data_IF_410398500695
#
_entry.id   IF_410398500695
#
_cell.length_a   1.000
_cell.length_b   1.000
_cell.length_c   1.000
_cell.angle_alpha   90.00
_cell.angle_beta   90.00
_cell.angle_gamma   90.00
#
_symmetry.space_group_name_H-M   'P 1'
#
loop_
_entity.id
_entity.type
_entity.pdbx_description
1 polymer ?
#
# COMPACT_ATOMS: atom_id res chain seq x y z
N UNK A 1 15.01 17.44 18.32
CA UNK A 1 15.41 17.18 18.07
C UNK A 1 16.12 15.81 17.48
N UNK A 2 15.12 15.30 16.46
CA UNK A 2 15.13 13.47 17.02
C UNK A 2 16.26 13.68 15.51
N UNK A 3 17.95 12.64 15.95
CA UNK A 3 18.20 12.35 14.93
C UNK A 3 17.40 11.38 13.68
N UNK A 4 17.86 11.56 12.57
CA UNK A 4 17.00 10.83 11.34
C UNK A 4 18.48 9.99 11.40
N UNK A 5 17.94 8.45 11.76
CA UNK A 5 18.54 7.10 11.76
C UNK A 5 19.84 7.50 9.95
N UNK A 6 20.95 7.13 10.06
CA UNK A 6 21.66 7.21 9.00
C UNK A 6 21.26 5.85 7.92
N UNK A 7 20.36 5.40 7.97
CA UNK A 7 19.66 4.29 7.17
C UNK A 7 18.55 6.16 5.83
N UNK A 8 18.40 6.17 6.83
CA UNK A 8 16.80 7.04 6.14
C UNK A 8 17.63 8.55 5.37
N UNK A 9 18.98 8.95 5.75
CA UNK A 9 19.71 10.00 5.35
C UNK A 9 20.10 9.26 3.94
N UNK A 10 20.63 8.17 4.28
CA UNK A 10 21.04 7.57 2.77
C UNK A 10 20.15 7.17 1.74
N UNK A 11 19.02 6.53 2.27
CA UNK A 11 17.55 6.62 1.44
C UNK A 11 16.92 7.99 0.53
N UNK A 12 17.94 9.23 1.13
CA UNK A 12 17.04 10.30 0.74
C UNK A 12 18.24 10.85 -0.60
N UNK A 13 19.15 10.26 -0.63
CA UNK A 13 20.58 10.60 -1.79
C UNK A 13 19.77 10.50 -3.11
N UNK A 14 20.04 11.09 -4.06
CA UNK A 14 20.33 10.88 -5.86
C UNK A 14 19.07 9.21 -6.12
N UNK A 15 18.23 9.47 -7.42
CA UNK A 15 17.35 8.54 -7.31
C UNK A 15 18.15 7.29 -7.73
N UNK A 16 17.85 6.15 -7.27
CA UNK A 16 18.70 5.06 -7.45
C UNK A 16 18.57 4.58 -8.97
N UNK A 17 18.98 4.65 -9.50
CA UNK A 17 19.56 4.09 -11.27
C UNK A 17 18.61 2.86 -10.99
N UNK A 18 17.63 2.61 -12.56
CA UNK A 18 16.86 1.53 -12.35
C UNK A 18 17.44 0.34 -12.58
N UNK A 19 17.29 -0.76 -12.10
CA UNK A 19 17.46 -2.25 -12.35
C UNK A 19 17.45 -2.18 -13.96
N UNK A 20 18.27 -3.31 -14.88
CA UNK A 20 17.91 -3.42 -15.99
C UNK A 20 17.84 -4.44 -16.17
N UNK A 21 17.57 -5.26 -16.86
CA UNK A 21 17.12 -6.38 -17.88
C UNK A 21 18.38 -6.87 -18.52
N UNK A 22 18.64 -7.42 -19.42
CA UNK A 22 19.37 -8.05 -20.46
C UNK A 22 19.15 -7.01 -21.82
N UNK A 23 17.72 -7.11 -21.88
CA UNK A 23 17.43 -6.12 -23.06
C UNK A 23 17.48 -4.61 -22.96
N UNK A 24 17.99 -4.42 -21.80
CA UNK A 24 18.07 -2.95 -21.09
C UNK A 24 17.06 -2.26 -20.87
N UNK A 25 15.30 -2.87 -20.41
CA UNK A 25 14.63 -2.34 -19.80
C UNK A 25 14.77 -2.53 -18.44
N UNK A 26 13.85 -1.42 -17.72
CA UNK A 26 13.91 -1.78 -16.00
C UNK A 26 13.31 -2.63 -16.02
N UNK A 27 13.61 -3.94 -14.32
CA UNK A 27 13.29 -4.77 -14.22
C UNK A 27 12.12 -4.73 -13.36
N UNK A 28 11.70 -3.04 -12.75
CA UNK A 28 10.97 -2.25 -12.10
C UNK A 28 9.89 -1.31 -13.38
N UNK A 29 9.05 -1.39 -13.75
CA UNK A 29 8.16 -0.60 -14.58
C UNK A 29 7.39 0.82 -13.64
N UNK A 30 7.63 0.11 -12.66
CA UNK A 30 7.34 1.42 -11.83
C UNK A 30 7.70 0.95 -9.88
N UNK A 31 7.67 2.14 -9.21
CA UNK A 31 8.38 2.16 -7.88
C UNK A 31 7.69 1.06 -7.12
N UNK A 32 5.82 0.67 -7.50
CA UNK A 32 5.39 0.30 -6.25
C UNK A 32 5.76 -1.39 -6.74
N UNK A 33 6.02 -1.72 -7.52
CA UNK A 33 6.79 -2.78 -8.43
C UNK A 33 7.87 -3.49 -7.20
N UNK A 34 8.74 -2.46 -6.71
CA UNK A 34 9.85 -2.67 -6.66
C UNK A 34 9.45 -3.03 -4.57
N UNK A 35 8.51 -2.19 -4.34
CA UNK A 35 8.48 -2.41 -3.36
C UNK A 35 7.28 -3.43 -2.91
N UNK A 36 6.56 -3.90 -3.74
CA UNK A 36 5.61 -5.26 -3.25
C UNK A 36 6.91 -6.30 -3.26
N UNK A 37 7.80 -6.32 -4.26
CA UNK A 37 9.00 -7.63 -3.85
C UNK A 37 9.45 -7.36 -3.25
N UNK A 38 9.83 -5.84 -2.26
CA UNK A 38 10.68 -5.67 -1.18
C UNK A 38 9.84 -6.63 0.01
N UNK A 39 8.68 -6.14 -0.07
CA UNK A 39 7.60 -6.41 0.80
C UNK A 39 7.79 -8.28 1.38
N UNK A 40 7.32 -8.61 -0.11
CA UNK A 40 7.61 -10.47 -0.29
C UNK A 40 9.10 -11.06 0.09
N UNK A 41 9.47 -10.57 0.08
CA UNK A 41 10.93 -10.84 0.31
C UNK A 41 11.14 -10.79 1.78
N UNK A 42 11.27 -9.63 2.39
CA UNK A 42 11.21 -9.29 3.70
C UNK A 42 10.51 -10.05 4.69
N UNK A 43 9.10 -10.68 4.02
CA UNK A 43 8.52 -11.23 4.83
C UNK A 43 8.66 -13.10 5.36
N UNK A 44 9.43 -13.57 4.14
CA UNK A 44 10.21 -14.43 3.62
C UNK A 44 11.39 -14.68 4.61
N UNK A 45 12.27 -13.55 4.54
CA UNK A 45 13.12 -13.25 5.06
C UNK A 45 13.28 -13.52 7.14
N UNK A 46 12.18 -12.83 6.86
CA UNK A 46 11.61 -12.96 8.51
C UNK A 46 11.12 -14.12 9.16
N UNK A 47 11.02 -15.19 8.26
CA UNK A 47 10.52 -16.45 8.69
C UNK A 47 8.80 -16.14 8.65
N UNK A 48 8.01 -14.99 8.65
CA UNK A 48 6.86 -15.28 8.76
C UNK A 48 6.00 -16.42 7.64
N UNK A 49 6.86 -16.50 6.75
CA UNK A 49 6.80 -17.11 5.77
C UNK A 49 7.55 -18.04 5.13
N UNK A 50 7.15 -19.42 4.32
CA UNK A 50 8.32 -20.16 4.12
C UNK A 50 8.74 -19.49 2.61
N UNK A 51 9.63 -19.88 1.70
CA UNK A 51 9.53 -19.76 0.12
C UNK A 51 8.43 -20.64 -0.66
N UNK A 52 8.49 -21.97 -0.15
CA UNK A 52 7.22 -23.46 -0.56
C UNK A 52 6.07 -22.18 -0.26
N UNK A 53 5.77 -22.11 0.52
CA UNK A 53 4.61 -21.54 0.70
C UNK A 53 3.90 -20.02 0.25
N UNK A 54 5.29 -19.42 0.07
CA UNK A 54 4.77 -18.29 -1.12
C UNK A 54 5.04 -19.11 -3.24
N UNK A 55 5.53 -19.69 -3.15
CA UNK A 55 5.08 -20.20 -4.59
C UNK A 55 3.95 -20.91 -4.59
N UNK A 56 3.26 -21.41 -3.65
CA UNK A 56 1.95 -21.78 -3.33
C UNK A 56 0.83 -21.02 -3.49
N UNK A 57 1.20 -19.85 -3.27
CA UNK A 57 -0.36 -18.86 -3.06
C UNK A 57 0.30 -17.95 -4.16
N UNK A 58 1.20 -17.34 -4.55
CA UNK A 58 1.19 -16.42 -5.84
C UNK A 58 0.78 -17.74 -7.08
N UNK A 59 1.21 -18.68 -6.93
CA UNK A 59 1.10 -19.56 -8.30
C UNK A 59 -0.64 -19.52 -8.00
N UNK A 60 -1.41 -19.78 -7.30
CA UNK A 60 -2.95 -19.89 -7.01
C UNK A 60 -3.30 -18.20 -7.77
N UNK A 61 -2.71 -17.49 -7.18
CA UNK A 61 -3.62 -16.01 -7.56
C UNK A 61 -3.27 -15.55 -8.92
N UNK A 62 -2.14 -16.28 -9.46
CA UNK A 62 -2.01 -16.39 -11.24
C UNK A 62 -2.82 -17.13 -11.49
N UNK A 63 -2.97 -18.61 -11.04
CA UNK A 63 -4.30 -19.41 -11.84
C UNK A 63 -5.59 -19.02 -11.65
N UNK A 64 -6.01 -18.10 -10.77
CA UNK A 64 -7.14 -17.42 -10.82
C UNK A 64 -7.42 -16.50 -11.36
N UNK A 65 -6.25 -15.66 -11.53
CA UNK A 65 -6.27 -14.52 -13.16
C UNK A 65 -6.76 -15.20 -14.22
N UNK A 66 -5.84 -16.13 -14.28
CA UNK A 66 -5.60 -17.17 -15.73
C UNK A 66 -7.33 -17.43 -15.92
N UNK A 67 -7.91 -17.81 -15.22
CA UNK A 67 -9.25 -18.40 -15.16
C UNK A 67 -10.47 -17.30 -15.52
N UNK A 68 -10.00 -15.88 -14.75
CA UNK A 68 -10.41 -14.84 -15.23
C UNK A 68 -10.69 -13.79 -16.23
N UNK A 69 -9.25 -14.69 -17.13
CA UNK A 69 -9.49 -13.93 -18.41
C UNK A 69 -7.73 -12.66 -18.64
N UNK A 70 -7.17 -13.13 -17.93
CA UNK A 70 -5.47 -12.95 -17.69
C UNK A 70 -4.88 -13.54 -18.48
N UNK A 71 -4.94 -12.57 -20.10
CA UNK A 71 -3.77 -13.12 -20.93
C UNK A 71 -2.63 -13.15 -21.10
N UNK A 72 -1.94 -13.49 -19.45
CA UNK A 72 -0.41 -13.56 -18.83
C UNK A 72 0.37 -13.25 -19.60
N UNK A 73 0.52 -12.01 -20.30
CA UNK A 73 1.33 -11.14 -20.99
C UNK A 73 2.82 -10.59 -20.03
N UNK A 74 2.61 -10.72 -18.65
CA UNK A 74 3.81 -10.62 -17.78
C UNK A 74 3.95 -8.86 -17.55
N UNK A 75 2.83 -8.26 -17.93
CA UNK A 75 2.11 -6.80 -17.27
C UNK A 75 1.23 -6.71 -16.23
N UNK A 76 0.51 -8.33 -16.10
CA UNK A 76 -0.16 -8.12 -14.73
C UNK A 76 0.81 -9.13 -13.78
N UNK A 77 2.07 -9.36 -13.73
CA UNK A 77 2.93 -9.98 -12.70
C UNK A 77 3.05 -9.46 -11.87
N UNK A 78 3.26 -8.18 -11.61
CA UNK A 78 3.22 -7.67 -9.85
C UNK A 78 1.67 -7.61 -9.10
N UNK A 79 0.87 -7.66 -10.58
CA UNK A 79 -0.34 -7.05 -9.55
C UNK A 79 -0.96 -8.32 -9.25
N UNK A 80 -0.61 -9.46 -9.55
CA UNK A 80 -0.91 -11.39 -8.99
C UNK A 80 0.56 -11.15 -8.03
N UNK A 81 1.50 -10.52 -7.45
CA UNK A 81 2.19 -10.62 -6.47
C UNK A 81 1.77 -9.79 -5.74
N UNK A 82 1.19 -8.49 -5.70
CA UNK A 82 0.09 -7.77 -4.67
C UNK A 82 -0.78 -8.52 -4.28
N UNK A 83 -1.48 -9.18 -4.79
CA UNK A 83 -2.97 -9.69 -4.72
C UNK A 83 -2.12 -11.01 -3.62
N UNK A 84 -1.39 -12.01 -3.88
CA UNK A 84 -0.65 -12.90 -3.00
C UNK A 84 -0.46 -12.29 -1.86
N UNK A 85 0.31 -10.87 -1.65
CA UNK A 85 0.49 -10.36 -0.23
C UNK A 85 -0.65 -9.81 0.56
N UNK A 86 -1.83 -9.35 -0.41
CA UNK A 86 -2.76 -8.64 0.27
C UNK A 86 -3.39 -10.12 1.28
N UNK A 87 -3.67 -11.38 0.47
CA UNK A 87 -4.50 -12.93 0.85
C UNK A 87 -3.69 -13.24 1.82
N UNK A 88 -1.91 -12.94 1.69
CA UNK A 88 -1.35 -13.91 2.84
C UNK A 88 -1.61 -12.69 4.66
N UNK A 89 -1.82 -11.46 3.81
CA UNK A 89 -1.79 -10.77 5.16
C UNK A 89 -3.33 -10.86 5.84
N UNK A 90 -4.31 -11.19 4.96
CA UNK A 90 -5.60 -11.44 6.02
C UNK A 90 -5.59 -12.62 6.40
N UNK A 91 -4.60 -14.12 5.41
CA UNK A 91 -4.86 -15.51 6.17
C UNK A 91 -3.88 -15.29 7.37
N UNK A 92 -2.88 -14.52 7.78
CA UNK A 92 -1.94 -14.57 8.73
C UNK A 92 -2.80 -13.71 9.54
N UNK A 93 -3.74 -13.21 9.42
CA UNK A 93 -4.20 -12.69 10.65
C UNK A 93 -3.28 -11.09 10.90
N UNK A 94 -2.41 -10.16 10.28
CA UNK A 94 -1.94 -9.45 10.10
C UNK A 94 -2.71 -7.89 9.55
N UNK A 95 -4.00 -8.56 9.23
CA UNK A 95 -4.87 -6.90 9.16
C UNK A 95 -6.23 -8.38 8.70
N UNK A 96 -7.35 -7.53 8.80
CA UNK A 96 -8.58 -8.21 8.60
C UNK A 96 -9.18 -7.34 7.51
N UNK A 97 -10.47 -8.44 6.87
CA UNK A 97 -11.21 -7.17 5.29
C UNK A 97 -11.23 -6.24 5.67
N UNK A 98 -12.24 -5.87 6.96
CA UNK A 98 -12.64 -4.82 7.02
C UNK A 98 -11.61 -3.69 6.87
N UNK A 99 -10.70 -3.83 7.79
CA UNK A 99 -9.73 -2.60 8.08
C UNK A 99 -8.67 -2.58 6.79
N UNK A 100 -8.44 -3.42 5.57
CA UNK A 100 -8.04 -3.60 4.02
C UNK A 100 -8.96 -2.53 3.75
N UNK A 101 -10.57 -2.79 3.83
CA UNK A 101 -11.19 -1.73 2.93
C UNK A 101 -11.40 -0.47 3.12
N UNK A 102 -11.67 -0.07 4.53
CA UNK A 102 -11.54 0.77 4.88
C UNK A 102 -10.41 1.93 4.09
N UNK A 103 -8.98 1.09 4.82
CA UNK A 103 -7.72 2.18 4.48
C UNK A 103 -7.97 2.13 2.62
N UNK A 104 -8.40 1.15 1.74
CA UNK A 104 -8.43 1.41 0.23
C UNK A 104 -9.30 2.44 0.28
N UNK A 105 -10.22 2.52 0.81
CA UNK A 105 -11.58 3.98 0.75
C UNK A 105 -10.97 5.42 1.16
N UNK A 106 -10.22 5.18 2.04
CA UNK A 106 -9.22 6.16 2.65
C UNK A 106 -8.19 6.65 1.52
N UNK A 107 -7.96 6.30 1.21
CA UNK A 107 -6.47 6.27 0.26
C UNK A 107 -7.25 6.52 -1.09
N UNK A 108 -8.43 6.25 -1.31
CA UNK A 108 -9.43 6.72 -2.58
C UNK A 108 -9.71 8.44 -2.70
N UNK A 109 -10.26 8.16 -0.86
CA UNK A 109 -10.80 9.47 -0.85
C UNK A 109 -9.83 10.93 -0.77
N UNK A 110 -8.84 10.67 -0.34
CA UNK A 110 -7.22 11.41 0.04
C UNK A 110 -6.99 11.71 -1.31
N UNK A 111 -6.88 10.58 -2.61
CA UNK A 111 -6.96 11.17 -3.96
C UNK A 111 -7.93 12.02 -4.55
N UNK A 112 -8.95 11.62 -4.26
CA UNK A 112 -10.28 12.49 -5.05
C UNK A 112 -9.91 14.04 -4.04
N UNK A 113 -9.55 14.26 -3.02
CA UNK A 113 -9.41 15.26 -2.62
C UNK A 113 -8.27 16.21 -1.86
N UNK A 114 -7.01 15.38 -3.06
CA UNK A 114 -5.64 16.18 -3.32
C UNK A 114 -5.48 16.89 -4.43
N UNK A 115 -5.69 18.00 -4.18
CA UNK A 115 -5.58 19.48 -4.92
C UNK A 115 -4.48 19.22 -5.79
N UNK A 116 -4.11 19.82 -7.35
CA UNK A 116 -3.10 19.98 -7.98
C UNK A 116 -2.20 20.23 -7.24
N UNK A 117 -0.56 20.18 -7.10
CA UNK A 117 0.82 20.78 -6.96
C UNK A 117 0.59 20.15 -5.06
N UNK A 118 -0.67 19.46 -4.60
CA UNK A 118 -0.82 19.14 -2.96
C UNK A 118 -0.07 17.82 -3.40
N UNK A 119 0.91 17.93 -2.29
CA UNK A 119 1.41 15.84 -2.02
C UNK A 119 0.22 15.41 -1.47
N UNK A 120 0.46 14.18 -2.01
CA UNK A 120 -0.77 13.13 -1.61
C UNK A 120 -0.70 12.38 -0.56
N UNK A 121 -1.32 12.50 0.65
CA UNK A 121 -0.93 11.97 1.45
C UNK A 121 -2.77 11.62 2.23
N UNK A 122 -2.71 10.64 3.14
CA UNK A 122 -3.86 9.46 3.36
C UNK A 122 -4.77 11.09 4.37
N UNK A 123 -3.93 11.94 5.12
CA UNK A 123 -4.88 12.59 5.82
C UNK A 123 -5.72 13.61 4.88
N UNK A 124 -5.51 13.64 3.63
CA UNK A 124 -5.83 13.91 2.63
C UNK A 124 -7.26 13.47 2.45
N UNK A 125 -7.83 12.58 2.77
CA UNK A 125 -9.52 11.81 2.75
C UNK A 125 -10.26 12.83 4.01
N UNK A 126 -9.52 13.27 4.80
CA UNK A 126 -10.08 14.02 5.63
C UNK A 126 -10.68 15.87 5.17
N UNK A 127 -9.67 16.23 4.31
CA UNK A 127 -9.75 17.41 4.02
C UNK A 127 -11.20 17.53 3.46
N UNK A 128 -12.17 18.65 4.01
CA UNK A 128 -13.48 19.19 3.22
C UNK A 128 -13.06 19.59 2.01
N UNK A 129 -13.89 19.13 1.04
CA UNK A 129 -14.08 19.69 -0.46
C UNK A 129 -14.67 20.94 -0.25
N UNK A 130 -14.69 22.01 -0.24
CA UNK A 130 -15.17 23.48 -0.48
C UNK A 130 -15.96 23.44 -1.33
N UNK A 131 -16.94 22.40 -1.49
CA UNK A 131 -17.88 22.27 -2.48
C UNK A 131 -19.45 21.92 -1.11
N UNK A 132 -19.23 22.97 -0.48
CA UNK A 132 -20.72 22.91 0.54
C UNK A 132 -21.17 24.69 -0.01
N UNK A 133 -22.23 24.99 -0.54
CA UNK A 133 -23.25 25.87 -0.38
C UNK A 133 -23.89 25.40 1.10
N UNK A 134 -23.78 26.45 1.78
CA UNK A 134 -24.96 26.79 2.34
C UNK A 134 -26.06 26.16 2.30
N UNK A 135 -25.93 24.96 3.99
CA UNK A 135 -27.30 24.38 4.51
C UNK A 135 -27.18 24.68 5.53
N UNK A 136 -27.95 25.34 6.79
CA UNK A 136 -28.29 25.71 7.92
C UNK A 136 -28.67 24.30 8.84
N UNK A 137 -28.16 24.32 9.49
CA UNK A 137 -28.79 23.59 11.44
C UNK A 137 -29.21 22.99 11.50
N UNK A 138 -28.72 21.56 12.65
CA UNK A 138 -29.52 21.96 13.68
C UNK A 138 -28.61 20.64 14.60
N UNK A 139 -28.66 20.95 15.83
CA UNK A 139 -27.77 19.92 16.51
C UNK A 139 -28.61 19.18 17.23
N UNK A 140 -28.25 17.62 17.69
CA UNK A 140 -28.38 17.19 18.80
C UNK A 140 -27.53 15.55 19.34
N UNK A 141 -26.64 16.08 20.70
CA UNK A 141 -25.86 15.32 21.30
C UNK A 141 -26.44 13.95 21.57
N UNK A 142 -25.61 12.64 21.28
CA UNK A 142 -25.20 11.25 22.73
C UNK A 142 -24.29 10.99 21.98
N UNK A 143 -23.79 10.64 23.21
CA UNK A 143 -22.29 10.16 23.67
C UNK A 143 -22.43 8.46 24.21
N UNK A 144 -21.50 7.50 23.41
CA UNK A 144 -21.53 6.19 23.83
C UNK A 144 -19.74 5.79 23.49
N UNK A 145 -19.70 5.64 24.93
CA UNK A 145 -17.96 4.76 25.21
C UNK A 145 -17.99 3.66 24.99
N UNK A 146 -17.30 3.05 24.03
CA UNK A 146 -16.77 1.66 23.85
C UNK A 146 -15.53 1.87 23.21
N UNK A 147 -14.13 1.15 24.58
CA UNK A 147 -12.92 1.40 24.59
C UNK A 147 -12.98 -0.37 23.70
N UNK A 148 -12.29 -0.60 22.85
CA UNK A 148 -11.59 -1.55 22.01
C UNK A 148 -9.95 -1.26 22.10
N UNK A 149 -9.43 -1.90 22.68
CA UNK A 149 -7.99 -1.87 22.61
C UNK A 149 -7.26 -2.89 21.49
N UNK A 150 -6.93 -2.27 20.54
CA UNK A 150 -6.18 -3.37 19.51
C UNK A 150 -4.52 -2.86 19.74
N UNK A 151 -4.04 -4.02 20.03
CA UNK A 151 -2.71 -3.59 20.07
C UNK A 151 -2.01 -3.26 18.61
N UNK A 152 -1.39 -2.07 18.40
CA UNK A 152 -1.11 -1.03 17.34
C UNK A 152 0.59 -1.85 16.51
N UNK A 153 0.53 -2.39 15.69
CA UNK A 153 2.18 -2.26 14.95
C UNK A 153 2.54 -0.74 14.84
N UNK A 154 3.89 -1.08 14.77
CA UNK A 154 4.65 0.04 14.96
C UNK A 154 4.59 1.14 13.73
N UNK A 155 4.57 2.56 14.82
CA UNK A 155 4.08 3.60 14.25
C UNK A 155 4.74 4.10 13.11
N UNK A 156 5.99 3.23 12.51
CA UNK A 156 6.63 3.92 11.51
C UNK A 156 7.18 3.11 10.47
N UNK A 157 6.14 1.62 10.58
CA UNK A 157 6.56 0.61 8.56
C UNK A 157 6.19 0.69 7.73
N UNK A 158 5.36 1.83 7.46
CA UNK A 158 4.68 1.87 6.00
C UNK A 158 4.65 3.96 5.64
N UNK A 159 5.55 4.30 5.68
CA UNK A 159 5.30 5.49 5.32
C UNK A 159 5.11 5.66 3.36
N UNK A 160 3.93 6.55 3.07
CA UNK A 160 3.80 6.27 1.61
C UNK A 160 4.54 7.22 0.82
N UNK A 161 5.39 6.16 -0.32
CA UNK A 161 6.41 7.29 -0.90
C UNK A 161 5.42 8.22 -1.94
N UNK A 162 5.80 9.02 -1.61
CA UNK A 162 4.99 9.96 -3.02
C UNK A 162 5.94 9.72 -4.44
N UNK A 163 5.72 9.42 -5.16
CA UNK A 163 5.71 9.21 -6.75
C UNK A 163 5.63 10.79 -6.99
N UNK A 164 6.48 11.75 -7.34
CA UNK A 164 6.79 12.64 -7.92
C UNK A 164 6.94 12.29 -9.58
N UNK A 165 5.81 12.77 -10.49
CA UNK A 165 5.97 12.61 -11.60
C UNK A 165 6.82 14.18 -12.25
N UNK A 166 7.99 14.12 -13.31
CA UNK A 166 8.23 14.88 -13.63
C UNK A 166 7.32 15.53 -14.66
#
# INVERSE_FOLDING_TARGET
MTTLDPILEELTQEPIPPLLKDDGQPIFRDSWEAEAFAIGNLLIKQGFLSCSEWVNIFSEEIKKAQVQGDPDRGDTYYSHWLNALERLCIERGLTDWQTYQKQLQLWHQAVLNTPHGVPLAIENAYLETDDNHDHHDHSHHHRHHHHHHSDKLPENMLKPVAVFRR
#
